data_IF_299595566212
#
_entry.id   IF_299595566212
#
_cell.length_a   1.000
_cell.length_b   1.000
_cell.length_c   1.000
_cell.angle_alpha   90.00
_cell.angle_beta   90.00
_cell.angle_gamma   90.00
#
_symmetry.space_group_name_H-M   'P 1'
#
loop_
_entity.id
_entity.type
_entity.pdbx_description
1 polymer ?
#
# COMPACT_ATOMS: atom_id res chain seq x y z
N UNK A 1 3.06 -12.09 21.62
CA UNK A 1 4.33 -12.94 20.02
C UNK A 1 3.90 -11.92 19.12
N UNK A 2 4.93 -11.80 18.29
CA UNK A 2 4.45 -11.14 16.76
C UNK A 2 3.33 -11.78 16.49
N UNK A 3 2.61 -11.05 15.43
CA UNK A 3 1.58 -11.62 14.56
C UNK A 3 1.56 -12.20 13.31
N UNK A 4 2.60 -11.43 13.00
CA UNK A 4 3.02 -12.11 11.57
C UNK A 4 4.61 -12.39 11.49
N UNK A 5 5.24 -13.53 10.48
CA UNK A 5 6.70 -13.86 10.76
C UNK A 5 7.33 -13.09 9.87
N UNK A 6 7.07 -12.36 8.68
CA UNK A 6 7.34 -11.36 7.76
C UNK A 6 6.42 -9.70 7.48
N UNK A 7 7.24 -9.03 7.64
CA UNK A 7 7.03 -7.47 7.20
C UNK A 7 7.46 -7.07 6.15
N UNK A 8 7.05 -6.94 5.39
CA UNK A 8 6.79 -5.87 3.86
C UNK A 8 6.98 -4.89 3.72
N UNK A 9 7.58 -3.91 3.02
CA UNK A 9 7.80 -2.74 2.93
C UNK A 9 8.01 -2.28 1.03
N UNK A 10 7.27 -1.79 0.78
CA UNK A 10 7.09 -1.49 -0.79
C UNK A 10 6.57 0.01 -0.63
N UNK A 11 7.53 0.29 -1.68
CA UNK A 11 7.77 1.98 -2.01
C UNK A 11 7.34 2.04 -3.41
N UNK A 12 5.91 2.14 -3.94
CA UNK A 12 5.47 1.82 -4.74
C UNK A 12 5.58 3.21 -6.30
N UNK A 13 5.90 2.37 -7.28
CA UNK A 13 5.91 3.54 -8.50
C UNK A 13 4.48 2.98 -9.83
N UNK A 14 3.97 4.75 -9.87
CA UNK A 14 3.41 4.44 -10.72
C UNK A 14 3.46 4.94 -12.21
N UNK A 15 5.13 5.18 -12.23
CA UNK A 15 5.45 5.55 -13.64
C UNK A 15 5.75 4.35 -14.87
N UNK A 16 5.33 4.78 -16.26
CA UNK A 16 5.43 3.57 -16.96
C UNK A 16 4.63 2.91 -16.89
N UNK A 17 5.13 1.32 -18.41
CA UNK A 17 4.16 0.64 -18.06
C UNK A 17 3.87 -0.45 -16.90
N UNK A 18 2.83 -1.40 -16.78
CA UNK A 18 3.18 -2.61 -16.28
C UNK A 18 4.18 -3.92 -16.12
N UNK A 19 5.00 -3.80 -17.29
CA UNK A 19 6.04 -4.50 -17.53
C UNK A 19 7.52 -3.69 -17.93
N UNK A 20 7.74 -2.87 -17.42
CA UNK A 20 8.67 -1.91 -17.48
C UNK A 20 9.59 -1.80 -16.43
N UNK A 21 11.01 -2.04 -16.40
CA UNK A 21 11.41 -1.54 -14.95
C UNK A 21 11.27 -0.64 -14.47
N UNK A 22 11.34 -0.44 -13.06
CA UNK A 22 10.82 1.01 -12.44
C UNK A 22 11.96 0.98 -11.26
N UNK A 23 12.91 1.66 -11.34
CA UNK A 23 13.94 2.49 -10.72
C UNK A 23 13.39 2.94 -8.99
N UNK A 24 12.02 3.49 -8.87
CA UNK A 24 11.37 3.72 -7.72
C UNK A 24 10.74 2.93 -7.41
N UNK A 25 10.53 1.40 -7.81
CA UNK A 25 9.28 0.74 -6.92
C UNK A 25 10.58 -0.66 -6.77
N UNK A 26 10.49 -0.48 -4.95
CA UNK A 26 11.48 -1.02 -4.21
C UNK A 26 10.67 -1.52 -3.33
N UNK A 27 10.92 -3.12 -2.86
CA UNK A 27 10.70 -3.94 -1.75
C UNK A 27 11.74 -4.46 -0.83
N UNK A 28 11.30 -4.05 0.63
CA UNK A 28 12.01 -4.60 1.44
C UNK A 28 11.44 -5.54 2.68
N UNK A 29 12.29 -6.30 3.32
CA UNK A 29 11.33 -7.35 3.64
C UNK A 29 12.33 -7.61 5.56
N UNK A 30 11.23 -7.46 6.20
CA UNK A 30 12.06 -7.56 7.74
C UNK A 30 11.46 -9.04 8.02
N UNK A 31 12.35 -9.69 8.94
CA UNK A 31 12.06 -11.40 9.75
C UNK A 31 11.61 -10.92 10.89
N UNK A 32 10.73 -11.18 11.72
CA UNK A 32 10.91 -11.59 12.92
C UNK A 32 11.17 -12.79 13.04
N UNK A 33 12.74 -12.61 13.80
CA UNK A 33 13.23 -14.38 14.30
C UNK A 33 11.71 -15.12 15.43
N UNK A 34 12.25 -15.99 14.91
CA UNK A 34 11.21 -17.21 15.78
C UNK A 34 12.08 -17.40 17.16
N UNK A 35 11.39 -17.08 18.29
CA UNK A 35 11.75 -17.20 19.55
C UNK A 35 13.00 -16.35 19.97
N UNK A 36 13.37 -14.99 19.43
CA UNK A 36 13.84 -14.39 19.80
C UNK A 36 13.56 -13.27 21.13
N UNK A 37 13.55 -13.55 22.50
CA UNK A 37 13.98 -11.98 23.38
C UNK A 37 14.70 -11.40 22.97
N UNK A 38 15.15 -10.92 22.35
CA UNK A 38 16.30 -9.91 22.24
C UNK A 38 16.10 -8.58 22.31
N UNK A 39 16.59 -8.41 23.83
CA UNK A 39 16.13 -6.85 24.01
C UNK A 39 16.45 -6.14 23.25
N UNK A 40 16.18 -5.74 22.21
CA UNK A 40 16.70 -4.75 21.14
C UNK A 40 16.52 -3.42 22.00
N UNK A 41 17.94 -2.94 21.45
CA UNK A 41 18.43 -1.68 21.42
C UNK A 41 17.39 -0.77 20.53
N UNK A 42 17.11 0.55 21.10
CA UNK A 42 15.69 1.23 20.10
C UNK A 42 16.68 1.40 18.89
N UNK A 43 17.16 0.87 18.17
CA UNK A 43 17.40 1.04 16.86
C UNK A 43 17.44 -0.98 15.89
N UNK A 44 16.25 -0.37 15.10
CA UNK A 44 15.35 -0.69 14.43
C UNK A 44 15.52 -2.14 13.72
N UNK A 45 15.01 -3.22 13.33
CA UNK A 45 14.84 -4.43 13.09
C UNK A 45 15.18 -4.15 11.56
N UNK A 46 16.26 -5.01 10.83
CA UNK A 46 17.29 -5.00 9.95
C UNK A 46 16.22 -5.25 8.86
N UNK A 47 16.27 -4.72 7.84
CA UNK A 47 16.04 -4.76 6.82
C UNK A 47 16.51 -4.57 5.60
N UNK A 48 15.96 -6.00 4.38
CA UNK A 48 16.54 -6.35 3.13
C UNK A 48 15.95 -6.25 2.07
N UNK A 49 17.03 -5.60 1.01
CA UNK A 49 15.96 -5.04 0.08
C UNK A 49 16.15 -6.88 -1.02
N UNK A 50 14.49 -6.61 -1.46
CA UNK A 50 14.36 -8.24 -2.21
C UNK A 50 14.57 -7.82 -3.88
N UNK A 51 14.94 -8.27 -4.18
CA UNK A 51 14.84 -8.08 -5.68
C UNK A 51 14.98 -9.36 -6.91
N UNK A 52 14.02 -8.78 -7.96
CA UNK A 52 13.48 -9.71 -9.21
C UNK A 52 14.41 -10.88 -9.36
N UNK A 53 15.34 -10.70 -9.42
CA UNK A 53 16.65 -11.57 -9.73
C UNK A 53 18.16 -10.72 -9.16
N UNK A 54 18.66 -11.85 -8.43
CA UNK A 54 19.67 -11.59 -7.68
C UNK A 54 21.08 -10.87 -9.16
N UNK A 55 21.13 -9.70 -8.73
CA UNK A 55 21.76 -9.42 -9.81
C UNK A 55 21.86 -8.77 -11.25
N UNK A 56 19.89 -8.79 -11.45
CA UNK A 56 19.87 -8.22 -13.02
C UNK A 56 18.09 -7.42 -12.78
N UNK A 57 18.41 -6.16 -12.83
CA UNK A 57 17.46 -5.13 -13.17
C UNK A 57 17.02 -4.67 -11.71
N UNK A 58 15.65 -4.27 -12.19
CA UNK A 58 14.07 -3.38 -11.22
C UNK A 58 13.05 -4.05 -11.06
N UNK A 59 12.38 -3.90 -9.97
CA UNK A 59 11.00 -4.42 -10.33
C UNK A 59 10.19 -3.78 -11.30
N UNK A 60 9.52 -4.63 -12.35
CA UNK A 60 7.82 -4.43 -12.69
C UNK A 60 7.18 -4.70 -11.90
N UNK A 61 5.86 -3.34 -12.08
CA UNK A 61 4.80 -3.93 -11.19
C UNK A 61 4.14 -5.27 -11.43
N UNK A 62 4.06 -5.56 -12.40
CA UNK A 62 4.18 -7.08 -13.09
C UNK A 62 4.31 -8.20 -11.57
N UNK A 63 5.83 -8.55 -12.35
CA UNK A 63 6.85 -8.79 -11.70
C UNK A 63 6.34 -9.23 -9.96
N UNK A 64 6.70 -8.04 -9.49
CA UNK A 64 6.32 -7.15 -7.87
C UNK A 64 5.02 -7.91 -7.70
N UNK A 65 3.72 -8.05 -8.63
CA UNK A 65 2.52 -8.23 -7.88
C UNK A 65 3.05 -10.15 -7.95
N UNK A 66 3.09 -10.74 -9.20
CA UNK A 66 3.12 -12.20 -9.37
C UNK A 66 4.18 -12.93 -8.28
N UNK A 67 5.17 -12.47 -7.59
CA UNK A 67 6.24 -12.79 -6.74
C UNK A 67 5.04 -12.45 -5.24
N UNK A 68 4.32 -11.76 -5.38
CA UNK A 68 3.97 -11.20 -4.11
C UNK A 68 2.51 -12.21 -3.77
N UNK A 69 2.09 -12.21 -4.84
CA UNK A 69 1.32 -13.69 -5.46
C UNK A 69 1.51 -14.94 -4.80
N UNK A 70 2.78 -15.47 -5.52
CA UNK A 70 3.30 -16.59 -5.26
C UNK A 70 3.57 -16.63 -3.11
N UNK A 71 4.03 -15.47 -3.20
CA UNK A 71 4.89 -15.30 -1.44
C UNK A 71 3.47 -15.79 -0.87
N UNK A 72 2.42 -15.17 -0.93
CA UNK A 72 1.10 -14.98 -0.06
C UNK A 72 0.79 -16.55 -0.24
N UNK A 73 0.38 -17.13 -1.47
CA UNK A 73 -0.33 -18.39 -1.65
C UNK A 73 0.74 -19.35 -1.07
N UNK A 74 2.26 -19.43 -1.24
CA UNK A 74 3.20 -20.23 -0.54
C UNK A 74 3.39 -20.35 1.24
N UNK A 75 2.89 -19.14 1.61
CA UNK A 75 3.05 -19.17 3.49
C UNK A 75 1.74 -19.52 3.91
N UNK A 76 2.21 -20.54 5.07
CA UNK A 76 1.43 -20.90 5.74
C UNK A 76 1.16 -20.13 7.14
N UNK A 77 2.18 -19.26 7.31
CA UNK A 77 1.88 -18.11 8.35
C UNK A 77 1.40 -16.85 7.62
N UNK A 78 1.22 -15.65 8.69
CA UNK A 78 0.33 -14.43 8.42
C UNK A 78 1.91 -13.54 7.76
N UNK A 79 1.51 -12.92 6.67
CA UNK A 79 2.66 -11.90 6.34
C UNK A 79 1.53 -10.35 6.28
N UNK A 80 2.36 -9.28 6.85
CA UNK A 80 2.08 -7.91 6.96
C UNK A 80 2.84 -7.40 5.72
N UNK A 81 1.67 -6.23 4.94
CA UNK A 81 2.38 -6.04 3.86
C UNK A 81 2.24 -4.71 3.90
N UNK A 82 2.81 -3.53 3.91
CA UNK A 82 2.86 -2.02 3.92
C UNK A 82 3.32 -1.35 2.58
N UNK A 83 2.09 -1.00 1.93
CA UNK A 83 2.52 -0.61 0.26
C UNK A 83 2.13 0.95 0.16
N UNK A 84 3.22 1.82 -0.39
CA UNK A 84 2.81 3.40 -0.75
C UNK A 84 2.06 3.96 -1.58
N UNK A 85 0.85 3.62 -1.45
CA UNK A 85 -0.48 3.95 -2.30
C UNK A 85 -1.17 3.76 -1.66
N UNK A 86 -2.13 4.59 -2.45
CA UNK A 86 -3.59 5.20 -1.95
C UNK A 86 -4.15 3.82 -2.35
N UNK A 87 -5.15 3.01 -1.30
CA UNK A 87 -6.36 2.12 -1.35
C UNK A 87 -7.76 2.16 -1.77
N UNK A 88 -8.11 3.43 -1.95
CA UNK A 88 -9.03 3.86 -2.46
C UNK A 88 -9.09 5.54 -2.40
N UNK A 89 -10.55 5.70 -2.94
CA UNK A 89 -10.81 7.36 -3.27
C UNK A 89 -11.54 7.98 -2.27
N UNK A 90 -12.10 9.51 -2.32
CA UNK A 90 -12.30 10.59 -1.05
C UNK A 90 -13.69 9.98 -1.26
N UNK A 91 -14.49 10.72 -0.38
CA UNK A 91 -15.78 10.07 -0.55
C UNK A 91 -16.55 10.85 -1.45
N UNK A 92 -16.18 11.87 -1.85
CA UNK A 92 -16.68 13.27 -3.19
C UNK A 92 -16.68 12.31 -4.74
N UNK A 93 -15.77 11.53 -4.79
CA UNK A 93 -15.43 10.27 -5.50
C UNK A 93 -16.54 9.89 -5.65
N UNK A 94 -17.10 9.02 -4.86
CA UNK A 94 -18.11 8.15 -4.88
C UNK A 94 -19.28 9.05 -5.04
N UNK A 95 -19.49 10.16 -4.37
CA UNK A 95 -20.87 11.00 -4.82
C UNK A 95 -20.78 11.69 -6.06
N UNK A 96 -19.59 12.03 -6.56
CA UNK A 96 -19.47 12.15 -7.95
C UNK A 96 -20.19 11.33 -9.46
N UNK A 97 -19.94 10.07 -9.03
CA UNK A 97 -19.99 8.79 -9.90
C UNK A 97 -21.02 7.59 -9.93
N UNK A 98 -21.51 8.21 -8.53
CA UNK A 98 -22.88 7.65 -7.91
C UNK A 98 -22.60 6.12 -7.51
N UNK A 99 -21.57 5.99 -6.57
CA UNK A 99 -20.84 4.79 -6.34
C UNK A 99 -21.26 4.02 -4.89
N UNK A 100 -21.89 2.71 -4.79
CA UNK A 100 -21.90 2.41 -3.41
C UNK A 100 -20.52 2.77 -2.32
N UNK A 101 -20.93 3.28 -0.93
CA UNK A 101 -20.03 2.89 -0.34
C UNK A 101 -19.33 1.94 0.41
N UNK A 102 -18.90 1.18 -0.12
CA UNK A 102 -18.47 -0.46 -0.23
C UNK A 102 -16.95 0.01 -1.34
N UNK A 103 -16.20 -1.00 -0.75
CA UNK A 103 -14.67 -0.45 -1.29
C UNK A 103 -14.53 -2.15 -2.32
N UNK A 104 -15.06 -3.26 -2.05
CA UNK A 104 -14.72 -3.86 -3.15
C UNK A 104 -15.49 -3.55 -4.46
N UNK A 105 -16.86 -2.76 -4.03
CA UNK A 105 -17.98 -2.60 -5.93
C UNK A 105 -16.83 -1.26 -6.57
N UNK A 106 -16.25 -0.47 -5.51
CA UNK A 106 -15.25 1.01 -5.93
C UNK A 106 -13.68 0.11 -6.87
N UNK A 107 -13.12 -0.97 -6.24
CA UNK A 107 -12.36 -1.60 -6.94
C UNK A 107 -12.28 -2.39 -8.30
N UNK A 108 -13.60 -3.06 -8.15
CA UNK A 108 -14.33 -3.48 -9.71
C UNK A 108 -14.51 -2.04 -10.56
N UNK A 109 -14.75 -1.09 -10.59
CA UNK A 109 -15.40 -0.17 -10.83
C UNK A 109 -14.20 0.41 -11.52
N UNK A 110 -13.27 1.16 -10.50
CA UNK A 110 -12.11 1.41 -11.13
C UNK A 110 -11.11 0.53 -11.90
N UNK A 111 -11.21 -0.69 -11.41
CA UNK A 111 -10.28 -1.52 -12.63
C UNK A 111 -10.57 -1.59 -13.67
N UNK A 112 -12.22 -1.41 -14.17
CA UNK A 112 -12.75 -1.56 -15.42
C UNK A 112 -12.61 -0.13 -16.23
N UNK A 113 -12.14 1.37 -15.67
CA UNK A 113 -12.06 2.46 -15.73
C UNK A 113 -10.86 2.31 -16.00
N UNK A 114 -9.86 2.20 -15.10
CA UNK A 114 -8.15 2.40 -15.00
C UNK A 114 -7.47 0.79 -15.25
N UNK A 115 -7.76 0.70 -16.40
CA UNK A 115 -6.65 -0.57 -16.87
C UNK A 115 -5.45 -0.70 -17.12
N UNK A 116 -4.45 -0.20 -15.48
CA UNK A 116 -3.25 0.03 -15.43
C UNK A 116 -2.33 -1.06 -15.69
N UNK A 117 -3.27 -2.41 -15.34
CA UNK A 117 -2.55 -3.82 -15.13
C UNK A 117 -2.48 -3.99 -16.81
N UNK A 118 -2.90 -3.69 -17.98
CA UNK A 118 -2.57 -4.36 -18.92
C UNK A 118 -1.35 -3.82 -19.42
N UNK A 119 -1.22 -4.70 -20.89
CA UNK A 119 0.21 -4.25 -21.48
C UNK A 119 -0.14 -2.89 -22.02
N UNK A 120 1.21 -2.74 -22.59
CA UNK A 120 1.25 -1.16 -22.83
C UNK A 120 0.37 -0.17 -22.47
N UNK A 121 -0.71 -0.27 -21.59
CA UNK A 121 -1.40 0.85 -20.81
C UNK A 121 -0.32 1.57 -19.74
N UNK A 122 -0.38 2.92 -19.82
CA UNK A 122 0.13 3.67 -18.23
C UNK A 122 -1.01 4.67 -17.84
N UNK A 123 -1.13 5.59 -16.45
CA UNK A 123 -1.74 6.33 -16.23
C UNK A 123 -1.64 7.42 -17.43
N UNK A 124 -0.81 7.59 -17.79
CA UNK A 124 -0.80 9.30 -18.32
C UNK A 124 -1.48 8.74 -19.68
N UNK A 125 -1.61 7.82 -20.63
CA UNK A 125 -2.07 7.39 -21.72
C UNK A 125 -4.30 7.58 -21.19
N UNK A 126 -3.96 6.58 -19.83
CA UNK A 126 -5.71 6.76 -19.70
C UNK A 126 -6.00 8.44 -19.08
N UNK A 127 -5.42 9.40 -18.34
CA UNK A 127 -5.57 10.45 -18.22
C UNK A 127 -5.58 11.20 -19.20
N UNK A 128 -5.15 10.91 -20.56
CA UNK A 128 -5.11 12.02 -21.46
C UNK A 128 -6.04 11.58 -22.41
N UNK A 129 -6.29 10.12 -22.28
CA UNK A 129 -7.55 9.43 -23.04
C UNK A 129 -8.69 10.35 -23.37
N UNK A 130 -9.27 10.99 -24.30
CA UNK A 130 -10.69 11.96 -24.59
C UNK A 130 -11.96 10.17 -24.59
N UNK A 131 -11.42 9.29 -24.99
CA UNK A 131 -11.90 7.90 -25.04
C UNK A 131 -12.64 7.51 -24.01
N UNK A 132 -13.70 7.18 -23.55
CA UNK A 132 -14.96 7.61 -22.41
C UNK A 132 -15.24 6.84 -21.40
N UNK A 133 -13.89 6.33 -21.01
CA UNK A 133 -14.07 5.51 -19.64
C UNK A 133 -13.55 6.38 -18.54
N UNK A 134 -12.08 6.88 -18.91
CA UNK A 134 -11.18 7.07 -17.77
C UNK A 134 -11.39 8.36 -17.46
N UNK A 135 -11.88 9.21 -18.36
CA UNK A 135 -11.96 11.15 -18.02
C UNK A 135 -13.52 10.45 -17.77
N UNK A 136 -14.25 9.68 -17.53
CA UNK A 136 -15.66 9.79 -16.92
C UNK A 136 -15.11 9.29 -15.25
N UNK A 137 -14.33 8.39 -15.25
CA UNK A 137 -13.79 8.22 -13.73
C UNK A 137 -13.05 9.02 -13.15
N UNK A 138 -12.31 10.47 -13.48
CA UNK A 138 -11.58 11.28 -12.53
C UNK A 138 -12.25 11.69 -11.46
N UNK A 139 -11.36 12.35 -10.81
CA UNK A 139 -11.30 13.51 -9.92
C UNK A 139 -10.60 14.59 -9.65
N UNK A 140 -10.98 15.42 -8.56
CA UNK A 140 -10.64 16.91 -8.10
C UNK A 140 -9.12 16.94 -7.50
N UNK A 141 -8.13 16.87 -7.97
CA UNK A 141 -7.31 17.71 -7.49
C UNK A 141 -7.19 18.38 -5.24
N UNK A 142 -8.37 18.69 -5.41
CA UNK A 142 -8.73 19.71 -3.69
C UNK A 142 -9.52 18.20 -3.14
N UNK A 143 -10.28 16.97 -3.94
CA UNK A 143 -10.98 16.18 -2.94
C UNK A 143 -9.59 15.36 -2.09
N UNK A 144 -9.52 15.86 -0.77
CA UNK A 144 -8.70 14.47 -0.10
C UNK A 144 -9.88 13.61 0.61
N UNK A 145 -9.15 12.53 0.85
CA UNK A 145 -9.89 11.46 1.83
C UNK A 145 -9.30 12.37 3.24
N UNK A 146 -10.28 11.53 4.18
CA UNK A 146 -10.10 12.14 5.71
C UNK A 146 -8.68 11.42 6.13
N UNK A 147 -8.33 10.09 5.56
CA UNK A 147 -7.12 10.19 6.32
C UNK A 147 -5.31 10.82 5.75
N UNK A 148 -5.76 11.21 4.24
CA UNK A 148 -4.98 12.62 3.57
C UNK A 148 -5.14 13.63 4.55
N UNK A 149 -6.48 14.16 5.32
CA UNK A 149 -6.34 15.50 6.07
C UNK A 149 -5.97 15.10 7.10
N UNK A 150 -5.80 13.82 7.91
CA UNK A 150 -5.66 14.10 9.14
C UNK A 150 -3.88 13.43 8.95
N UNK A 151 -3.27 13.09 8.58
CA UNK A 151 -2.05 13.68 7.95
C UNK A 151 -0.97 14.49 7.95
N UNK A 152 -1.84 15.34 7.34
CA UNK A 152 -1.37 16.66 7.10
C UNK A 152 -0.80 16.79 6.02
N UNK A 153 0.50 16.21 5.57
CA UNK A 153 1.41 16.57 4.48
C UNK A 153 1.02 15.67 2.96
N UNK A 154 -0.22 14.66 3.50
CA UNK A 154 -0.38 13.53 2.42
C UNK A 154 -1.23 14.53 1.39
N UNK A 155 -1.08 14.01 0.15
CA UNK A 155 -1.52 14.82 -0.89
C UNK A 155 -2.74 14.03 -1.56
N UNK A 156 -3.38 14.48 -2.29
CA UNK A 156 -4.90 14.08 -2.45
C UNK A 156 -4.21 13.18 -3.75
N UNK A 157 -5.20 11.52 -3.66
CA UNK A 157 -4.76 10.50 -4.57
C UNK A 157 -4.96 11.22 -6.39
N UNK A 158 -5.74 11.95 -6.70
CA UNK A 158 -6.11 13.32 -7.73
C UNK A 158 -5.09 14.03 -7.86
N UNK A 159 -3.35 14.28 -6.86
CA UNK A 159 -2.77 15.24 -7.10
C UNK A 159 -1.69 14.84 -8.38
N UNK A 160 -1.42 14.46 -9.95
CA UNK A 160 -0.92 13.76 -10.55
C UNK A 160 0.58 14.41 -10.71
N UNK A 161 0.13 15.95 -10.48
CA UNK A 161 1.35 16.89 -11.13
C UNK A 161 2.18 17.48 -10.24
N UNK A 162 2.69 16.92 -9.11
CA UNK A 162 2.88 17.73 -7.96
C UNK A 162 3.63 16.20 -7.09
N UNK A 163 5.53 16.73 -7.12
CA UNK A 163 6.17 15.73 -6.55
C UNK A 163 5.64 15.13 -5.25
N UNK A 164 5.86 13.73 -4.86
CA UNK A 164 5.72 13.26 -3.30
C UNK A 164 4.15 13.20 -3.59
N UNK A 165 3.56 13.03 -4.32
CA UNK A 165 2.19 12.98 -4.83
C UNK A 165 2.09 11.14 -4.89
N UNK A 166 0.93 10.60 -4.38
CA UNK A 166 0.71 9.29 -4.69
C UNK A 166 -0.42 8.78 -5.84
N UNK A 167 -0.75 10.33 -6.47
CA UNK A 167 -1.66 9.59 -7.49
C UNK A 167 -0.97 8.74 -8.49
N UNK A 168 0.27 8.82 -9.43
CA UNK A 168 0.61 7.77 -10.39
C UNK A 168 0.48 6.75 -9.37
N UNK A 169 1.11 6.29 -8.35
CA UNK A 169 0.97 4.77 -7.80
C UNK A 169 -0.29 4.81 -7.59
N UNK A 170 -0.90 5.00 -6.93
CA UNK A 170 -2.26 4.96 -6.61
C UNK A 170 -3.49 4.28 -7.94
N UNK A 171 -3.55 4.89 -8.90
CA UNK A 171 -3.77 4.31 -10.13
C UNK A 171 -3.13 3.13 -10.77
N UNK A 172 -1.89 3.32 -10.40
CA UNK A 172 -1.33 1.80 -11.04
C UNK A 172 -1.07 0.53 -10.41
N UNK A 173 -1.51 1.47 -9.07
CA UNK A 173 -1.30 -0.05 -7.91
C UNK A 173 -2.98 -0.76 -7.57
N UNK A 174 -3.84 -0.02 -7.65
CA UNK A 174 -5.22 -0.54 -7.46
C UNK A 174 -5.39 -1.60 -8.19
N UNK A 175 -4.94 -1.98 -9.57
CA UNK A 175 -5.68 -3.78 -10.58
C UNK A 175 -4.77 -4.85 -9.90
N UNK A 176 -3.24 -3.91 -9.04
CA UNK A 176 -2.85 -5.28 -8.36
C UNK A 176 -2.95 -5.73 -7.40
N UNK A 177 -4.05 -5.01 -6.50
CA UNK A 177 -4.44 -5.32 -5.17
C UNK A 177 -5.44 -6.54 -5.46
N UNK A 178 -6.35 -6.03 -6.68
CA UNK A 178 -7.51 -7.10 -7.27
C UNK A 178 -7.03 -8.32 -7.49
N UNK A 179 -6.09 -8.03 -8.44
CA UNK A 179 -5.28 -9.16 -8.90
C UNK A 179 -4.77 -10.25 -7.87
N UNK A 180 -4.05 -9.42 -6.90
CA UNK A 180 -3.83 -10.51 -5.42
C UNK A 180 -4.79 -10.42 -4.78
N UNK A 181 -5.69 -10.74 -4.88
CA UNK A 181 -7.05 -10.53 -3.95
C UNK A 181 -7.84 -11.84 -4.62
N UNK A 182 -8.07 -11.74 -5.83
CA UNK A 182 -8.65 -13.16 -6.60
C UNK A 182 -7.52 -14.38 -6.76
N UNK A 183 -6.30 -13.65 -7.04
CA UNK A 183 -5.47 -15.17 -7.28
C UNK A 183 -4.98 -15.32 -5.63
N UNK A 184 -4.66 -14.57 -4.66
CA UNK A 184 -4.14 -15.63 -3.28
C UNK A 184 -6.00 -16.01 -2.67
N UNK A 185 -7.02 -15.19 -3.08
CA UNK A 185 -8.41 -15.85 -1.95
C UNK A 185 -8.64 -14.18 -1.55
N UNK A 186 -9.71 -13.38 -1.57
CA UNK A 186 -10.07 -12.43 -0.11
C UNK A 186 -10.29 -13.30 0.86
N UNK A 187 -10.83 -14.58 1.09
CA UNK A 187 -10.75 -15.43 2.24
C UNK A 187 -9.16 -15.24 3.09
N UNK A 188 -8.04 -15.46 2.12
CA UNK A 188 -7.21 -15.57 2.89
C UNK A 188 -6.15 -13.93 3.31
N UNK A 189 -6.71 -13.01 2.52
CA UNK A 189 -6.44 -12.25 2.57
C UNK A 189 -7.17 -10.95 3.30
N UNK A 190 -7.01 -9.81 4.40
CA UNK A 190 -6.97 -8.74 4.77
C UNK A 190 -6.71 -7.59 4.56
N UNK A 191 -7.55 -7.24 3.46
CA UNK A 191 -7.62 -5.82 3.24
C UNK A 191 -7.93 -4.40 4.26
N UNK A 192 -6.87 -4.41 4.84
CA UNK A 192 -7.29 -2.93 6.17
C UNK A 192 -7.64 -1.75 5.59
N UNK A 193 -8.43 -1.16 5.92
CA UNK A 193 -9.27 -1.26 7.09
C UNK A 193 -10.67 -1.81 6.70
N UNK A 194 -10.88 -2.05 5.17
CA UNK A 194 -12.10 -2.37 4.18
C UNK A 194 -12.30 -3.71 4.67
N UNK A 195 -11.57 -4.84 5.26
CA UNK A 195 -12.05 -6.15 6.40
C UNK A 195 -12.61 -5.88 7.28
N UNK A 196 -12.03 -4.08 7.86
CA UNK A 196 -12.12 -4.57 9.51
C UNK A 196 -10.94 -3.71 9.77
N UNK A 197 -11.39 -3.33 11.06
CA UNK A 197 -10.39 -2.67 12.24
C UNK A 197 -9.22 -3.01 12.54
N UNK A 198 -9.55 -4.48 12.85
CA UNK A 198 -9.02 -5.67 13.36
C UNK A 198 -8.67 -6.91 12.42
N UNK A 199 -7.27 -7.06 12.42
CA UNK A 199 -7.06 -8.19 10.87
C UNK A 199 -7.35 -9.28 11.67
N UNK A 200 -7.74 -10.22 11.27
CA UNK A 200 -8.64 -11.55 11.23
C UNK A 200 -6.99 -12.46 11.39
N UNK A 201 -7.47 -13.43 12.51
CA UNK A 201 -6.12 -14.30 12.87
C UNK A 201 -6.15 -15.79 11.71
N UNK A 202 -4.33 -15.26 11.37
CA UNK A 202 -4.19 -16.33 10.35
C UNK A 202 -4.38 -16.00 8.71
N UNK A 203 -4.59 -14.76 8.36
CA UNK A 203 -4.98 -13.93 7.58
C UNK A 203 -3.50 -12.99 7.18
N UNK A 204 -2.98 -12.77 5.70
CA UNK A 204 -1.75 -12.11 5.40
C UNK A 204 -2.98 -10.28 5.25
N UNK A 205 -2.50 -9.68 5.94
CA UNK A 205 -2.65 -8.35 5.41
C UNK A 205 -1.88 -7.32 4.63
N UNK A 206 -3.13 -6.92 3.88
CA UNK A 206 -2.28 -5.14 3.20
C UNK A 206 -3.22 -4.52 3.50
N UNK A 207 -1.83 -2.98 3.95
CA UNK A 207 -2.26 -1.93 4.59
C UNK A 207 -1.23 -0.53 3.78
N UNK A 208 -2.50 0.05 3.61
CA UNK A 208 -1.65 1.33 3.29
C UNK A 208 -0.58 1.76 3.97
N UNK A 209 0.21 2.50 3.64
CA UNK A 209 1.44 3.54 4.23
C UNK A 209 1.94 4.39 4.02
N UNK A 210 2.54 5.54 4.49
CA UNK A 210 3.06 6.62 4.52
C UNK A 210 4.44 6.88 4.67
N UNK A 211 5.47 6.64 3.81
CA UNK A 211 6.56 6.34 4.37
C UNK A 211 7.46 7.13 5.48
N UNK A 212 7.18 8.29 4.98
CA UNK A 212 7.28 9.72 5.74
C UNK A 212 7.29 9.76 7.38
N UNK A 213 6.26 9.08 7.59
CA UNK A 213 5.60 8.81 9.09
C UNK A 213 7.06 7.88 9.84
N UNK A 214 7.81 6.74 8.71
CA UNK A 214 8.92 5.63 9.68
C UNK A 214 9.78 5.94 9.48
N UNK A 215 10.51 7.37 8.30
CA UNK A 215 12.00 7.91 8.48
C UNK A 215 12.32 7.71 9.52
N UNK A 216 12.29 7.56 10.99
CA UNK A 216 12.74 7.75 12.02
C UNK A 216 12.76 6.25 12.59
N UNK A 217 12.63 5.56 12.15
CA UNK A 217 12.45 3.40 11.70
C UNK A 217 13.66 3.31 12.28
N UNK A 218 14.69 3.74 10.93
CA UNK A 218 16.19 3.17 10.69
C UNK A 218 17.00 4.51 10.93
N UNK A 219 18.15 4.32 11.02
CA UNK A 219 18.95 5.36 10.47
C UNK A 219 19.50 4.91 8.97
N UNK A 220 19.60 6.44 7.91
CA UNK A 220 19.80 6.44 6.88
C UNK A 220 20.97 5.82 6.55
N UNK A 221 20.61 4.80 5.56
CA UNK A 221 22.54 4.05 4.52
C UNK A 221 22.39 4.80 3.72
N UNK A 222 23.40 5.64 3.70
CA UNK A 222 24.44 6.00 2.84
C UNK A 222 24.06 5.83 1.35
N UNK A 223 24.17 4.52 1.17
CA UNK A 223 24.61 3.41 -0.06
C UNK A 223 22.79 3.23 -0.49
N UNK A 224 21.57 3.42 0.30
CA UNK A 224 20.14 3.74 -0.12
C UNK A 224 20.11 5.05 -1.09
N UNK A 225 19.01 4.95 -2.20
CA UNK A 225 18.55 5.57 -2.75
C UNK A 225 17.33 5.88 -1.99
N UNK A 226 16.58 7.51 -1.90
CA UNK A 226 15.04 7.50 -1.04
C UNK A 226 13.99 6.47 -1.56
N UNK A 227 13.61 6.01 -2.35
CA UNK A 227 12.67 5.05 -2.23
C UNK A 227 13.53 3.53 -1.33
N UNK A 228 14.71 3.20 -1.81
CA UNK A 228 15.46 2.18 -0.94
C UNK A 228 15.05 2.97 -0.04
N UNK A 229 14.88 3.80 0.95
CA UNK A 229 15.09 4.07 2.07
C UNK A 229 14.10 4.07 2.82
N UNK A 230 12.83 4.31 2.08
CA UNK A 230 11.38 4.46 2.32
C UNK A 230 10.54 3.45 2.45
N UNK A 231 10.70 2.55 1.55
CA UNK A 231 10.63 0.81 1.56
C UNK A 231 11.11 0.00 2.75
N UNK A 232 12.48 0.66 3.19
CA UNK A 232 13.33 -0.59 4.57
C UNK A 232 12.72 0.23 5.62
N UNK A 233 12.43 1.56 5.90
CA UNK A 233 11.42 2.37 7.34
C UNK A 233 10.25 1.70 7.34
N UNK A 234 9.71 1.02 6.16
CA UNK A 234 8.27 0.53 6.39
C UNK A 234 8.56 -0.86 7.05
N UNK A 235 8.84 -1.60 6.21
CA UNK A 235 9.72 -3.08 6.43
C UNK A 235 10.11 -3.16 8.44
N UNK A 236 10.80 -2.36 8.75
CA UNK A 236 11.47 -2.28 9.80
C UNK A 236 10.71 -1.79 10.93
N UNK A 237 9.79 -0.87 10.76
CA UNK A 237 8.53 0.15 11.51
C UNK A 237 7.81 -0.98 11.97
N UNK A 238 6.99 -1.64 10.91
CA UNK A 238 6.05 -2.57 10.87
C UNK A 238 6.39 -4.16 11.51
N UNK A 239 8.04 -4.58 11.48
CA UNK A 239 8.58 -5.27 12.32
C UNK A 239 8.89 -5.22 13.47
N UNK A 240 9.18 -3.88 14.24
CA UNK A 240 9.28 -3.30 15.22
C UNK A 240 7.83 -3.25 16.24
N UNK A 241 6.98 -2.44 15.51
CA UNK A 241 5.69 -2.38 15.98
C UNK A 241 5.16 -3.63 16.22
N UNK A 242 4.98 -4.68 15.40
CA UNK A 242 4.23 -6.24 15.88
C UNK A 242 5.39 -6.47 17.09
N UNK A 243 6.44 -6.31 16.92
CA UNK A 243 7.15 -7.45 17.99
C UNK A 243 6.87 -6.29 19.41
N UNK A 244 6.98 -5.48 19.70
CA UNK A 244 6.05 -4.34 20.68
C UNK A 244 5.34 -4.64 21.05
N UNK A 245 4.34 -5.23 20.41
CA UNK A 245 2.49 -5.10 20.42
C UNK A 245 2.35 -3.99 20.25
N UNK A 246 2.55 -3.20 19.59
CA UNK A 246 2.33 -1.73 19.36
C UNK A 246 1.56 -1.49 18.04
N UNK A 247 1.67 -2.68 17.13
CA UNK A 247 0.92 -2.81 15.89
C UNK A 247 -0.60 -3.06 16.09
N UNK A 248 -1.17 -3.69 17.39
CA UNK A 248 -2.83 -3.62 17.67
C UNK A 248 -3.31 -1.95 17.49
N UNK A 249 -2.45 -1.44 18.01
CA UNK A 249 -2.90 -0.15 18.18
C UNK A 249 -2.74 1.06 17.04
N UNK A 250 -1.70 0.84 16.17
CA UNK A 250 -1.77 1.09 14.96
C UNK A 250 -2.95 0.56 13.94
N UNK A 251 -3.48 -0.30 13.97
CA UNK A 251 -4.88 -1.15 13.31
C UNK A 251 -6.14 0.07 13.95
N UNK A 252 -5.70 0.10 15.13
CA UNK A 252 -7.31 0.84 15.52
C UNK A 252 -7.08 2.24 15.83
N UNK A 253 -6.79 3.51 14.97
CA UNK A 253 -6.73 4.95 15.32
C UNK A 253 -8.14 5.07 15.68
N UNK A 254 -7.88 6.48 16.90
CA UNK A 254 -8.95 6.78 17.86
C UNK A 254 -9.54 7.29 16.67
N UNK A 255 -10.69 6.83 15.86
CA UNK A 255 -11.64 7.51 15.33
C UNK A 255 -13.11 7.91 16.18
N UNK A 256 -13.90 8.63 15.07
CA UNK A 256 -15.13 8.86 15.93
C UNK A 256 -15.89 7.43 15.33
N UNK A 257 -17.26 7.66 15.26
CA UNK A 257 -18.05 6.20 14.50
C UNK A 257 -18.48 7.32 13.00
N UNK A 258 -18.26 8.04 12.96
CA UNK A 258 -18.52 8.58 11.25
C UNK A 258 -17.28 8.75 10.84
N UNK A 259 -16.16 8.60 11.44
CA UNK A 259 -15.38 8.90 10.60
C UNK A 259 -14.21 7.24 10.57
N UNK A 260 -14.78 6.57 11.16
CA UNK A 260 -14.96 4.93 11.04
C UNK A 260 -15.62 4.42 9.67
N UNK A 261 -16.89 4.79 9.72
CA UNK A 261 -17.87 4.55 8.84
C UNK A 261 -17.25 5.07 7.33
N UNK A 262 -16.58 6.47 7.19
CA UNK A 262 -16.21 7.47 6.06
C UNK A 262 -15.00 6.14 5.74
N UNK A 263 -14.17 6.09 6.63
CA UNK A 263 -12.72 4.90 6.33
C UNK A 263 -12.80 3.95 6.23
N UNK A 264 -14.13 3.09 6.04
CA UNK A 264 -15.08 1.66 6.00
C UNK A 264 -14.42 2.11 4.20
N UNK A 265 -14.83 2.67 3.35
CA UNK A 265 -14.61 3.32 2.02
C UNK A 265 -13.78 3.46 1.20
N UNK A 266 -13.31 4.83 2.35
CA UNK A 266 -12.33 6.20 1.72
C UNK A 266 -10.93 5.31 1.73
N UNK A 267 -10.71 4.17 2.94
CA UNK A 267 -9.51 3.76 3.52
C UNK A 267 -9.10 4.48 4.24
N UNK A 268 -7.94 3.73 5.19
CA UNK A 268 -7.18 4.90 5.79
C UNK A 268 -5.60 4.43 5.79
N UNK A 269 -4.69 5.38 6.20
CA UNK A 269 -3.18 5.09 6.26
C UNK A 269 -2.51 4.64 7.71
N UNK A 270 -1.80 3.59 7.19
CA UNK A 270 -1.22 2.59 8.83
C UNK A 270 -0.39 4.03 9.55
N UNK A 271 -1.14 3.85 10.94
CA UNK A 271 -0.18 4.52 11.60
C UNK A 271 -0.63 6.35 11.62
N UNK A 272 -1.45 6.62 10.80
CA UNK A 272 -2.23 7.95 10.89
C UNK A 272 -2.83 8.06 12.38
N UNK A 273 -2.69 8.81 13.23
CA UNK A 273 -3.70 9.30 14.34
C UNK A 273 -4.22 10.59 13.87
N UNK A 274 -5.45 10.73 14.45
CA UNK A 274 -6.31 11.42 14.68
C UNK A 274 -5.64 12.86 15.31
#
# INVERSE_FOLDING_TARGET
MPHFVRHLGIDYSGAGRADAPLTGLRLFEAATAPGGIARARPRGVPARELRPNPGRGHWTRRRLAEWLMGTLVESPEPILVGIDHGFSFPEAYFAAHELPREWHGFLEDFCRHWPTDAPDTTVEDLRRSSAAGAARRGGDARWRRLAEIRSGPAKSVFHFDVPGSVAKSTHAGLPWIRAIGERVGWDRIHVWPFDGWTPRPGRHVLAEVYPARWNHAMLRDPTHTPDQHDAACVAAALAAADRSGELESLFKPKLTRSEQAQAAYEGWILGVQP
#
